data_IF_758754393394
#
_entry.id   IF_758754393394
#
_cell.length_a   1.000
_cell.length_b   1.000
_cell.length_c   1.000
_cell.angle_alpha   90.00
_cell.angle_beta   90.00
_cell.angle_gamma   90.00
#
_symmetry.space_group_name_H-M   'P 1'
#
loop_
_entity.id
_entity.type
_entity.pdbx_description
1 polymer ?
#
# COMPACT_ATOMS: atom_id res chain seq x y z
N UNK A 1 0.82 -8.87 7.65
CA UNK A 1 1.14 -9.79 7.09
C UNK A 1 2.38 -9.76 5.82
N UNK A 2 3.41 -10.32 6.17
CA UNK A 2 4.35 -9.34 5.54
C UNK A 2 4.63 -9.67 4.10
N UNK A 3 4.75 -8.96 3.14
CA UNK A 3 5.33 -8.76 1.76
C UNK A 3 6.98 -9.04 1.92
N UNK A 4 7.35 -10.13 1.65
CA UNK A 4 8.80 -10.62 1.78
C UNK A 4 9.12 -9.87 0.00
N UNK A 5 9.62 -8.81 0.13
CA UNK A 5 10.15 -8.39 -1.24
C UNK A 5 11.57 -8.83 -1.75
N UNK A 6 11.56 -10.23 -2.43
CA UNK A 6 13.30 -10.03 -2.43
C UNK A 6 14.23 -9.71 -3.28
N UNK A 7 15.18 -9.41 -2.92
CA UNK A 7 16.47 -8.31 -3.97
C UNK A 7 16.79 -8.75 -5.06
N UNK A 8 16.47 -7.75 -5.73
CA UNK A 8 17.30 -7.28 -7.23
C UNK A 8 17.51 -8.11 -8.35
N UNK A 9 17.51 -9.19 -8.32
CA UNK A 9 18.33 -10.86 -9.05
C UNK A 9 16.97 -11.75 -9.62
N UNK A 10 16.18 -11.53 -9.24
CA UNK A 10 14.98 -12.60 -9.75
C UNK A 10 13.69 -12.21 -10.34
N UNK A 11 14.25 -10.78 -10.88
CA UNK A 11 12.93 -9.85 -11.26
C UNK A 11 12.68 -10.45 -12.58
N UNK A 12 14.04 -11.38 -13.68
CA UNK A 12 14.21 -11.40 -14.72
C UNK A 12 13.03 -12.81 -15.31
N UNK A 13 12.72 -13.44 -14.77
CA UNK A 13 11.85 -14.48 -15.03
C UNK A 13 10.32 -14.15 -14.92
N UNK A 14 9.66 -13.82 -16.41
CA UNK A 14 8.08 -13.57 -16.20
C UNK A 14 7.45 -15.27 -16.08
N UNK A 15 7.80 -15.78 -15.08
CA UNK A 15 7.27 -16.94 -14.77
C UNK A 15 5.73 -17.12 -13.85
N UNK A 16 5.59 -15.89 -13.12
CA UNK A 16 4.80 -15.55 -12.35
C UNK A 16 3.72 -15.52 -12.92
N UNK A 17 3.65 -14.36 -14.38
CA UNK A 17 2.50 -13.77 -15.16
C UNK A 17 1.63 -15.54 -15.54
N UNK A 18 2.48 -16.62 -15.78
CA UNK A 18 1.96 -17.63 -15.87
C UNK A 18 0.92 -18.09 -15.05
N UNK A 19 1.50 -17.81 -13.50
CA UNK A 19 0.49 -18.84 -12.37
C UNK A 19 -0.82 -18.62 -12.25
N UNK A 20 -1.83 -18.83 -13.02
CA UNK A 20 -3.29 -19.19 -13.30
C UNK A 20 -3.89 -19.55 -11.60
N UNK A 21 -3.22 -19.67 -11.04
CA UNK A 21 -3.72 -20.69 -9.92
C UNK A 21 -2.82 -19.71 -8.26
N UNK A 22 -3.44 -20.04 -7.10
CA UNK A 22 -2.92 -18.90 -6.03
C UNK A 22 -1.89 -20.04 -5.56
N UNK A 23 -0.93 -18.91 -4.92
CA UNK A 23 -0.09 -19.29 -4.47
C UNK A 23 -0.08 -20.46 -2.98
N UNK A 24 -1.39 -20.21 -2.57
CA UNK A 24 -1.78 -20.79 -1.48
C UNK A 24 -3.48 -20.70 -1.51
N UNK A 25 -3.84 -21.97 -1.34
CA UNK A 25 -5.60 -22.31 -1.34
C UNK A 25 -5.67 -23.32 -0.05
N UNK A 26 -6.34 -22.69 1.16
CA UNK A 26 -6.57 -23.75 1.91
C UNK A 26 -7.81 -22.85 3.20
N UNK A 27 -8.54 -23.85 3.50
CA UNK A 27 -9.75 -23.66 4.45
C UNK A 27 -10.07 -22.03 3.81
N UNK A 28 -10.74 -22.30 2.48
CA UNK A 28 -11.12 -20.62 2.10
C UNK A 28 -10.68 -19.20 2.29
N UNK A 29 -9.12 -19.61 2.24
CA UNK A 29 -7.96 -18.35 2.03
C UNK A 29 -7.57 -18.42 0.92
N UNK A 30 -7.35 -17.97 0.03
CA UNK A 30 -6.92 -17.91 -1.01
C UNK A 30 -5.25 -16.79 -0.91
N UNK A 31 -3.99 -16.61 -1.58
CA UNK A 31 -3.22 -16.09 -1.12
C UNK A 31 -2.59 -16.07 -2.55
N UNK A 32 -2.65 -14.83 -3.15
CA UNK A 32 -1.65 -14.62 -4.27
C UNK A 32 -0.88 -13.79 -4.33
N UNK A 33 0.04 -13.92 -5.37
CA UNK A 33 1.14 -13.52 -5.45
C UNK A 33 1.70 -12.60 -6.64
N UNK A 34 1.53 -11.42 -6.89
CA UNK A 34 1.59 -10.30 -8.42
C UNK A 34 1.46 -9.20 -8.09
N UNK A 35 1.50 -8.60 -9.13
CA UNK A 35 0.76 -7.27 -9.42
C UNK A 35 -0.52 -7.18 -8.54
N UNK A 36 -0.94 -6.09 -7.77
CA UNK A 36 -2.13 -5.94 -7.38
C UNK A 36 -3.09 -5.46 -8.87
N UNK A 37 -3.02 -4.91 -9.55
CA UNK A 37 -3.89 -4.57 -10.82
C UNK A 37 -4.28 -5.45 -11.77
N UNK A 38 -3.40 -6.25 -12.30
CA UNK A 38 -3.35 -7.48 -12.77
C UNK A 38 -4.45 -8.92 -11.80
N UNK A 39 -3.98 -8.85 -10.55
CA UNK A 39 -4.73 -9.48 -9.79
C UNK A 39 -6.09 -9.35 -9.60
N UNK A 40 -6.59 -8.09 -9.47
CA UNK A 40 -7.95 -7.52 -9.15
C UNK A 40 -8.65 -7.58 -10.18
N UNK A 41 -8.05 -7.69 -11.42
CA UNK A 41 -8.82 -8.19 -13.01
C UNK A 41 -9.64 -9.72 -12.81
N UNK A 42 -9.30 -10.62 -11.98
CA UNK A 42 -9.70 -11.93 -11.46
C UNK A 42 -11.22 -11.90 -10.47
N UNK A 43 -10.88 -10.89 -9.60
CA UNK A 43 -12.03 -10.60 -9.22
C UNK A 43 -13.58 -10.49 -10.10
N UNK A 44 -14.41 -10.78 -9.68
CA UNK A 44 -16.18 -10.61 -10.33
C UNK A 44 -16.23 -9.30 -9.63
N UNK A 45 -17.03 -8.37 -10.36
CA UNK A 45 -17.22 -7.04 -10.01
C UNK A 45 -18.32 -7.45 -8.89
N UNK A 46 -18.78 -6.37 -7.93
CA UNK A 46 -19.54 -6.70 -6.53
C UNK A 46 -19.33 -7.85 -5.84
N UNK A 47 -18.08 -8.28 -6.03
CA UNK A 47 -17.96 -9.51 -5.29
C UNK A 47 -17.12 -9.34 -3.79
N UNK A 48 -16.52 -8.49 -3.56
CA UNK A 48 -15.57 -8.06 -2.46
C UNK A 48 -16.44 -7.57 -1.28
N UNK A 49 -16.56 -8.05 -0.34
CA UNK A 49 -17.47 -7.21 0.83
C UNK A 49 -16.91 -6.72 1.75
N UNK A 50 -15.74 -6.56 2.04
CA UNK A 50 -14.47 -5.53 2.61
C UNK A 50 -13.02 -5.74 2.08
N UNK A 51 -12.28 -4.49 1.76
CA UNK A 51 -10.82 -4.32 1.64
C UNK A 51 -9.88 -3.54 2.68
N UNK A 52 -9.27 -4.37 3.11
CA UNK A 52 -8.16 -3.86 4.03
C UNK A 52 -6.97 -4.38 3.82
N UNK A 53 -6.19 -2.54 2.82
CA UNK A 53 -5.02 -2.68 2.12
C UNK A 53 -3.99 -2.29 3.44
N UNK A 54 -2.80 -2.78 2.82
CA UNK A 54 -2.00 -2.00 3.56
C UNK A 54 -0.89 -1.46 2.75
N UNK A 55 -1.45 -0.36 1.59
CA UNK A 55 -0.49 0.13 0.44
C UNK A 55 1.19 0.88 0.86
N UNK A 56 1.72 1.17 -0.27
CA UNK A 56 3.33 2.14 0.33
C UNK A 56 2.86 3.38 0.73
N UNK A 57 2.96 3.81 1.41
CA UNK A 57 2.95 5.12 2.31
C UNK A 57 3.18 6.42 1.66
N UNK A 58 4.06 6.64 0.73
CA UNK A 58 4.91 6.94 0.11
C UNK A 58 5.47 8.29 0.79
N UNK A 59 6.58 7.71 1.62
CA UNK A 59 6.79 8.78 2.62
C UNK A 59 8.16 8.74 2.16
N UNK A 60 9.03 8.05 1.18
CA UNK A 60 10.16 8.22 0.83
C UNK A 60 10.56 8.44 -0.04
N UNK A 61 9.75 9.36 -0.84
CA UNK A 61 9.91 10.16 -1.81
C UNK A 61 11.37 10.39 -2.33
N UNK A 62 12.18 10.85 -1.04
CA UNK A 62 13.56 11.82 -1.03
C UNK A 62 14.20 10.47 -1.05
N UNK A 63 14.62 9.46 -0.67
CA UNK A 63 15.87 8.27 -0.04
C UNK A 63 16.21 8.33 -1.62
N UNK A 64 18.10 8.18 -1.59
CA UNK A 64 18.68 7.11 -2.71
C UNK A 64 18.74 5.98 -2.17
N UNK A 65 18.18 4.95 -1.24
CA UNK A 65 18.01 4.05 -0.93
C UNK A 65 17.08 2.94 -1.98
N UNK A 66 18.23 2.45 -2.84
CA UNK A 66 17.49 1.57 -3.67
C UNK A 66 16.39 0.07 -3.10
N UNK A 67 16.90 0.03 -1.80
CA UNK A 67 15.84 -1.30 -1.18
C UNK A 67 14.49 -0.80 -1.01
N UNK A 68 14.41 0.62 -1.20
CA UNK A 68 12.68 0.93 -0.54
C UNK A 68 11.95 1.81 -2.05
N UNK A 69 12.54 1.40 -3.25
CA UNK A 69 11.51 1.52 -4.12
C UNK A 69 10.73 1.21 -4.16
N UNK A 70 9.97 0.14 -3.47
CA UNK A 70 8.63 0.16 -3.64
C UNK A 70 7.48 0.98 -2.67
N UNK A 71 7.73 1.75 -1.63
CA UNK A 71 7.32 3.21 -1.92
C UNK A 71 7.23 4.30 -2.61
N UNK A 72 7.69 4.21 -3.53
CA UNK A 72 7.76 5.21 -4.67
C UNK A 72 6.71 4.81 -5.74
N UNK A 73 5.74 4.15 -5.75
CA UNK A 73 4.96 3.68 -6.95
C UNK A 73 3.86 4.50 -7.13
N UNK A 74 3.68 5.78 -6.00
CA UNK A 74 2.56 6.47 -6.38
C UNK A 74 0.69 5.80 -6.71
N UNK A 75 0.95 4.49 -6.36
CA UNK A 75 -0.10 3.60 -6.32
C UNK A 75 -1.06 3.96 -5.63
N UNK A 76 -0.50 4.50 -4.27
CA UNK A 76 -1.42 4.97 -2.81
C UNK A 76 -2.30 6.50 -3.37
N UNK A 77 -1.73 6.82 -4.16
CA UNK A 77 -2.25 8.36 -4.34
C UNK A 77 -2.95 8.62 -5.84
N UNK A 78 -3.08 7.23 -6.20
CA UNK A 78 -3.54 6.61 -7.97
C UNK A 78 -5.31 6.49 -7.76
N UNK A 79 -5.96 7.78 -8.22
CA UNK A 79 -7.28 7.33 -7.94
C UNK A 79 -7.99 6.63 -9.11
N UNK A 80 -7.29 6.00 -10.12
CA UNK A 80 -7.65 4.75 -10.89
C UNK A 80 -7.70 3.62 -10.44
N UNK A 81 -6.75 3.44 -9.45
CA UNK A 81 -6.35 1.74 -8.67
C UNK A 81 -7.61 1.61 -7.28
N UNK A 82 -8.05 3.00 -6.88
CA UNK A 82 -9.23 3.17 -6.01
C UNK A 82 -10.41 2.89 -6.93
N UNK A 83 -10.65 3.16 -7.86
CA UNK A 83 -11.53 2.97 -8.51
C UNK A 83 -11.79 1.56 -9.23
N UNK A 84 -10.57 1.10 -9.78
CA UNK A 84 -10.66 -0.41 -9.64
C UNK A 84 -11.09 -1.42 -8.72
N UNK A 85 -10.23 -0.91 -7.58
CA UNK A 85 -11.03 -1.78 -6.07
C UNK A 85 -12.48 -0.97 -5.69
N UNK A 86 -13.31 -0.55 -6.18
CA UNK A 86 -14.35 -0.21 -6.02
C UNK A 86 -15.75 -0.81 -6.85
N UNK A 87 -14.77 -1.08 -7.90
CA UNK A 87 -15.60 -1.79 -8.83
C UNK A 87 -15.67 -2.93 -8.55
N UNK A 88 -14.64 -3.82 -7.88
CA UNK A 88 -14.63 -5.16 -7.47
C UNK A 88 -15.47 -5.65 -6.10
N UNK A 89 -15.71 -4.28 -5.54
CA UNK A 89 -16.33 -4.11 -4.05
C UNK A 89 -17.96 -3.85 -4.55
N UNK A 90 -18.77 -4.63 -3.35
CA UNK A 90 -20.27 -4.67 -3.68
C UNK A 90 -20.26 -3.25 -2.88
N UNK A 91 -22.09 -2.80 -3.71
CA UNK A 91 -22.47 -1.81 -3.04
C UNK A 91 -22.54 -2.03 -1.02
N UNK A 92 -22.47 -1.11 -0.35
CA UNK A 92 -22.02 -1.06 1.36
C UNK A 92 -20.53 -1.55 1.82
N UNK A 93 -19.95 -2.02 0.70
CA UNK A 93 -18.94 -2.66 1.54
C UNK A 93 -17.98 -1.56 2.28
N UNK A 94 -17.09 -1.80 3.09
CA UNK A 94 -16.44 -1.11 3.85
C UNK A 94 -14.56 -1.38 3.38
N UNK A 95 -14.14 -0.45 3.36
CA UNK A 95 -12.45 -0.40 3.12
C UNK A 95 -11.40 0.81 4.23
N UNK A 96 -10.81 -0.10 4.72
CA UNK A 96 -9.83 0.07 5.70
C UNK A 96 -8.66 0.10 5.21
N UNK A 97 -8.21 1.44 4.88
CA UNK A 97 -6.68 1.38 4.24
C UNK A 97 -5.72 2.03 5.25
N UNK A 98 -4.74 1.19 5.67
CA UNK A 98 -3.48 2.25 6.52
C UNK A 98 -2.83 3.07 5.35
N UNK A 99 -2.47 3.65 6.12
CA UNK A 99 -1.79 5.13 5.94
C UNK A 99 -1.16 6.05 7.20
N UNK A 100 -0.03 6.90 6.68
CA UNK A 100 0.33 7.54 7.42
C UNK A 100 0.40 8.83 8.02
N UNK A 101 0.22 9.40 8.90
CA UNK A 101 0.41 10.58 9.56
C UNK A 101 0.94 11.55 8.29
N UNK A 102 1.93 11.66 7.66
CA UNK A 102 2.33 12.76 6.70
C UNK A 102 1.45 13.09 5.32
N UNK A 103 0.61 11.54 4.99
CA UNK A 103 0.59 11.03 3.70
C UNK A 103 -0.89 10.81 3.56
N UNK A 104 -1.35 10.75 4.33
CA UNK A 104 -2.94 10.25 4.77
C UNK A 104 -3.79 11.39 3.91
N UNK A 105 -3.98 12.23 3.83
CA UNK A 105 -4.53 13.26 3.01
C UNK A 105 -4.48 13.08 1.52
N UNK A 106 -3.18 12.82 1.35
CA UNK A 106 -3.17 12.32 -0.22
C UNK A 106 -3.82 11.49 -0.49
N UNK A 107 -3.80 10.22 0.46
CA UNK A 107 -4.74 8.82 0.15
C UNK A 107 -6.28 9.63 0.48
N UNK A 108 -6.79 10.18 1.17
CA UNK A 108 -8.07 10.71 1.31
C UNK A 108 -8.73 11.08 -0.24
N UNK A 109 -7.92 12.08 -0.59
CA UNK A 109 -8.32 12.60 -1.80
C UNK A 109 -8.20 11.50 -2.98
N UNK A 110 -7.27 10.90 -3.03
CA UNK A 110 -6.86 9.40 -4.22
C UNK A 110 -8.62 9.00 -4.07
N UNK A 111 -8.58 8.39 -2.88
CA UNK A 111 -10.30 7.92 -2.35
C UNK A 111 -11.27 8.45 -2.77
N UNK A 112 -11.56 9.63 -2.34
CA UNK A 112 -13.00 10.51 -2.65
C UNK A 112 -12.80 10.65 -4.33
N UNK A 113 -11.93 11.30 -5.30
CA UNK A 113 -11.99 11.39 -6.69
C UNK A 113 -11.81 10.03 -7.23
N UNK A 114 -12.11 8.69 -6.42
CA UNK A 114 -12.33 7.32 -6.60
C UNK A 114 -13.72 6.99 -6.22
N UNK A 115 -14.34 7.74 -5.84
CA UNK A 115 -16.08 7.81 -5.35
C UNK A 115 -15.97 6.94 -4.46
N UNK A 116 -14.95 6.60 -3.63
CA UNK A 116 -15.37 6.25 -1.90
C UNK A 116 -15.70 7.40 -1.32
N UNK A 117 -16.44 7.15 0.60
CA UNK A 117 -16.64 8.05 1.03
C UNK A 117 -15.83 8.15 2.35
N UNK A 118 -15.01 9.05 2.81
CA UNK A 118 -14.33 8.63 4.00
C UNK A 118 -15.61 8.79 5.13
N UNK A 119 -15.07 8.02 6.04
CA UNK A 119 -16.15 8.24 7.35
C UNK A 119 -16.04 8.64 8.00
N UNK A 120 -14.35 7.85 8.63
CA UNK A 120 -13.85 8.34 9.96
C UNK A 120 -12.35 8.21 9.61
N UNK A 121 -11.39 8.23 10.71
CA UNK A 121 -9.96 8.12 11.03
C UNK A 121 -9.71 7.00 12.33
N UNK A 122 -9.65 5.98 11.70
CA UNK A 122 -8.86 5.30 12.99
C UNK A 122 -7.60 5.01 13.60
N UNK A 123 -6.82 5.88 14.84
CA UNK A 123 -5.76 6.06 15.62
C UNK A 123 -5.17 4.56 15.59
N UNK A 124 -3.97 4.10 15.25
CA UNK A 124 -3.41 2.89 15.85
C UNK A 124 -2.46 3.47 16.89
N UNK A 125 -2.61 3.07 18.15
CA UNK A 125 -1.60 3.80 18.97
C UNK A 125 -0.18 2.50 19.18
N UNK A 126 0.91 2.66 19.20
CA UNK A 126 2.00 1.54 18.80
C UNK A 126 2.57 2.25 20.55
N UNK A 127 3.20 1.00 21.71
CA UNK A 127 3.93 1.51 22.78
C UNK A 127 5.18 2.23 22.66
N UNK A 128 5.59 1.68 21.37
CA UNK A 128 7.18 1.53 20.99
C UNK A 128 7.26 2.01 19.14
N UNK A 129 7.24 3.73 19.31
CA UNK A 129 7.14 3.79 17.84
C UNK A 129 8.19 4.61 17.61
N UNK A 130 9.02 4.42 16.31
CA UNK A 130 9.88 5.11 15.82
C UNK A 130 10.37 6.25 16.03
N UNK A 131 10.85 7.17 16.19
CA UNK A 131 11.01 8.72 16.56
C UNK A 131 11.02 9.18 15.06
N UNK A 132 10.08 10.53 14.98
CA UNK A 132 9.99 10.96 13.67
C UNK A 132 10.20 12.17 12.98
N UNK A 133 11.23 12.25 14.43
CA UNK A 133 11.84 13.58 14.37
C UNK A 133 13.29 13.53 14.03
N UNK A 134 14.24 14.36 13.23
CA UNK A 134 16.17 14.62 13.41
C UNK A 134 15.91 14.88 14.88
N UNK A 135 16.89 14.30 15.12
CA UNK A 135 17.67 14.87 16.44
C UNK A 135 18.30 16.59 16.13
N UNK A 136 17.89 16.98 17.11
CA UNK A 136 17.60 18.48 16.86
C UNK A 136 19.62 18.92 17.16
N UNK A 137 20.26 17.83 18.15
CA UNK A 137 21.47 18.49 17.85
C UNK A 137 22.57 17.83 16.57
N UNK A 138 22.18 16.66 15.91
CA UNK A 138 22.64 16.58 14.74
C UNK A 138 21.92 17.67 13.28
N UNK A 139 20.77 17.94 13.71
CA UNK A 139 20.71 18.95 12.80
C UNK A 139 21.10 20.29 13.08
N UNK A 140 21.72 20.68 14.06
CA UNK A 140 22.57 21.83 14.55
C UNK A 140 23.50 21.77 13.82
N UNK A 141 24.57 20.37 14.02
CA UNK A 141 25.71 20.20 13.87
C UNK A 141 26.17 20.19 12.05
N UNK A 142 25.40 19.60 11.77
CA UNK A 142 25.03 19.84 10.30
C UNK A 142 25.01 21.33 9.65
N UNK A 143 24.01 22.01 10.56
CA UNK A 143 24.07 23.44 9.88
C UNK A 143 25.10 24.25 10.47
N UNK A 144 26.02 23.35 11.47
CA UNK A 144 27.27 24.81 11.82
C UNK A 144 28.71 23.83 11.02
N UNK A 145 28.24 22.73 10.10
CA UNK A 145 29.18 21.96 9.37
C UNK A 145 30.35 20.85 10.75
N UNK A 146 29.99 20.62 11.62
CA UNK A 146 31.06 20.34 12.98
C UNK A 146 30.22 19.10 12.89
#
# INVERSE_FOLDING_TARGET
>A
MGIYARTGKDVESDAWKDRMRPFCDSHGIQVWHGDAMTLLGRLADGSVGAVVPDPPYEIMMNTTFESRRWDHQGISFNPAFWAAVRVKTRPGASLFAFGSPRTWHHLCDALEEAGWRIVDQICRLKPHGMPKGEYADHAVDKALGI
#
